data_IF_421540555424
#
_entry.id   IF_421540555424
#
_cell.length_a   1.000
_cell.length_b   1.000
_cell.length_c   1.000
_cell.angle_alpha   90.00
_cell.angle_beta   90.00
_cell.angle_gamma   90.00
#
_symmetry.space_group_name_H-M   'P 1'
#
loop_
_entity.id
_entity.type
_entity.pdbx_description
1 polymer ?
#
# COMPACT_ATOMS: atom_id res chain seq x y z
N UNK A 1 8.90 -12.91 -0.66
CA UNK A 1 7.20 -12.36 -0.97
C UNK A 1 8.06 -10.66 -1.45
N UNK A 2 7.56 -9.58 -1.79
CA UNK A 2 7.99 -8.29 -1.98
C UNK A 2 7.07 -7.42 -1.74
N UNK A 3 7.76 -6.42 -0.92
CA UNK A 3 6.73 -5.65 -0.40
C UNK A 3 7.14 -4.42 -0.61
N UNK A 4 6.06 -3.75 -1.04
CA UNK A 4 6.57 -1.62 -1.45
C UNK A 4 5.96 -0.96 -0.97
N UNK A 5 5.29 -0.60 0.21
CA UNK A 5 5.38 -0.08 1.20
C UNK A 5 6.42 -0.26 2.70
N UNK A 6 7.15 0.72 3.01
CA UNK A 6 8.15 0.48 3.89
C UNK A 6 8.59 1.78 4.51
N UNK A 7 8.74 2.21 5.50
CA UNK A 7 8.98 3.30 6.03
C UNK A 7 10.62 2.98 7.06
N UNK A 8 11.30 2.66 5.73
CA UNK A 8 12.57 2.00 6.01
C UNK A 8 13.98 3.08 6.22
N UNK A 9 13.75 4.13 5.55
CA UNK A 9 14.90 5.30 5.81
C UNK A 9 14.94 5.49 7.46
N UNK A 10 15.77 6.09 7.69
CA UNK A 10 16.29 6.37 9.28
C UNK A 10 16.01 7.77 9.26
N UNK A 11 15.60 8.65 10.53
CA UNK A 11 15.38 9.94 10.35
C UNK A 11 14.78 10.96 9.68
N UNK A 12 13.94 10.37 8.79
CA UNK A 12 13.55 10.93 7.35
C UNK A 12 11.40 11.47 8.07
N UNK A 13 11.12 10.55 8.50
CA UNK A 13 9.75 10.35 8.49
C UNK A 13 9.75 10.13 9.93
N UNK A 14 8.04 9.37 10.62
CA UNK A 14 7.69 8.70 11.53
C UNK A 14 8.28 7.25 11.92
N UNK A 15 8.84 6.52 10.87
CA UNK A 15 9.52 5.27 10.86
C UNK A 15 11.13 5.42 11.33
N UNK A 16 11.76 4.43 10.62
CA UNK A 16 13.11 3.84 11.47
C UNK A 16 13.92 5.06 12.12
N UNK A 17 14.47 4.98 13.23
CA UNK A 17 14.95 6.33 14.05
C UNK A 17 16.40 6.27 13.93
N UNK A 18 16.93 4.62 13.46
CA UNK A 18 18.27 5.18 13.12
C UNK A 18 18.80 3.75 12.39
N UNK A 19 20.11 4.54 11.68
CA UNK A 19 20.99 3.31 10.67
C UNK A 19 20.42 1.64 11.15
N UNK A 20 20.27 1.46 12.32
CA UNK A 20 20.87 0.36 13.36
C UNK A 20 19.42 -0.45 13.54
N UNK A 21 18.74 0.50 13.79
CA UNK A 21 17.05 0.46 13.22
C UNK A 21 16.37 -0.73 11.86
N UNK A 22 16.98 0.30 11.03
CA UNK A 22 16.84 0.23 9.30
C UNK A 22 17.50 -1.13 9.13
N UNK A 23 18.63 -1.66 9.44
CA UNK A 23 19.19 -3.12 9.38
C UNK A 23 18.71 -3.73 9.56
N UNK A 24 17.87 -3.92 11.15
CA UNK A 24 16.92 -4.77 11.71
C UNK A 24 15.62 -4.98 11.14
N UNK A 25 15.04 -3.94 10.83
CA UNK A 25 14.24 -3.84 9.88
C UNK A 25 14.41 -4.44 8.76
N UNK A 26 15.33 -4.44 8.15
CA UNK A 26 15.61 -5.24 6.85
C UNK A 26 15.87 -6.97 7.01
N UNK A 27 16.61 -7.02 8.24
CA UNK A 27 16.99 -8.48 8.89
C UNK A 27 15.09 -9.32 9.68
N UNK A 28 14.40 -8.20 9.91
CA UNK A 28 13.17 -9.12 10.04
C UNK A 28 12.19 -9.38 8.66
N UNK A 29 12.11 -8.77 7.97
CA UNK A 29 11.63 -8.73 6.74
C UNK A 29 12.31 -9.84 6.15
N UNK A 30 13.61 -10.34 5.50
CA UNK A 30 14.39 -11.09 5.59
C UNK A 30 13.69 -12.46 6.04
N UNK A 31 13.84 -12.53 7.52
CA UNK A 31 12.89 -13.50 8.22
C UNK A 31 11.70 -13.80 8.14
N UNK A 32 10.67 -13.13 7.49
CA UNK A 32 9.23 -13.13 7.39
C UNK A 32 9.22 -13.58 5.65
N UNK A 33 10.58 -13.86 5.30
CA UNK A 33 10.50 -14.20 3.45
C UNK A 33 10.31 -13.64 2.52
N UNK A 34 10.40 -11.70 2.89
CA UNK A 34 10.31 -10.93 1.79
C UNK A 34 11.64 -11.01 1.56
N UNK A 35 11.63 -10.57 0.07
CA UNK A 35 13.37 -10.53 -0.64
C UNK A 35 13.39 -9.12 -1.47
N UNK A 36 12.45 -8.57 -1.61
CA UNK A 36 12.21 -7.17 -2.01
C UNK A 36 11.68 -6.08 -1.29
N UNK A 37 12.40 -4.98 -0.85
CA UNK A 37 11.93 -3.88 0.05
C UNK A 37 11.95 -2.44 -0.82
N UNK A 38 10.39 -1.97 -1.06
CA UNK A 38 10.63 -0.51 -1.36
C UNK A 38 10.61 0.59 0.00
N UNK A 39 12.13 1.23 -0.36
CA UNK A 39 11.40 2.45 1.01
C UNK A 39 10.95 3.32 0.29
N UNK A 40 9.57 3.39 1.25
CA UNK A 40 8.27 4.66 0.85
C UNK A 40 8.42 5.80 2.07
N UNK A 41 9.39 6.52 1.98
CA UNK A 41 9.13 7.48 2.86
C UNK A 41 8.19 8.85 2.82
N UNK A 42 7.64 9.00 3.78
CA UNK A 42 6.75 10.00 3.13
C UNK A 42 7.03 11.28 2.81
N UNK A 43 6.28 11.85 1.69
CA UNK A 43 6.31 13.42 0.99
C UNK A 43 5.07 13.98 1.40
N UNK A 44 4.72 15.06 2.64
CA UNK A 44 3.68 15.52 3.13
C UNK A 44 4.29 16.85 3.81
N UNK A 45 3.28 17.67 4.37
CA UNK A 45 3.37 18.93 4.76
C UNK A 45 4.21 18.97 6.01
N UNK A 46 4.39 17.98 6.54
CA UNK A 46 5.48 17.41 7.59
C UNK A 46 6.76 17.03 7.28
N UNK A 47 6.60 16.39 6.11
CA UNK A 47 7.67 15.44 5.90
C UNK A 47 8.50 15.90 4.52
N UNK A 48 9.67 16.53 4.12
CA UNK A 48 10.13 16.55 2.62
C UNK A 48 10.49 15.10 1.67
N UNK A 49 10.47 15.56 0.62
CA UNK A 49 10.81 14.53 0.14
C UNK A 49 11.98 15.07 -0.72
N UNK A 50 13.05 14.41 -1.11
CA UNK A 50 14.50 14.45 -1.57
C UNK A 50 15.11 13.13 -2.08
N UNK A 51 15.07 12.92 -3.32
CA UNK A 51 15.34 11.99 -3.66
C UNK A 51 16.63 11.20 -3.98
N UNK A 52 17.54 12.47 -4.04
CA UNK A 52 19.11 12.45 -3.76
C UNK A 52 19.48 12.05 -2.42
N UNK A 53 18.99 12.39 -1.78
CA UNK A 53 19.27 12.62 0.16
C UNK A 53 18.78 11.06 0.22
N UNK A 54 17.55 10.31 -0.07
CA UNK A 54 16.92 9.56 0.22
C UNK A 54 17.65 8.36 -0.34
N UNK A 55 18.48 8.31 -1.45
CA UNK A 55 18.94 7.15 -2.44
C UNK A 55 20.96 7.30 -1.33
N UNK A 56 20.94 8.12 -1.17
CA UNK A 56 22.15 8.29 -0.29
C UNK A 56 21.98 7.67 1.32
N UNK A 57 20.80 7.62 1.57
CA UNK A 57 20.46 7.05 3.27
C UNK A 57 20.18 5.72 2.46
N UNK A 58 19.47 5.15 1.99
CA UNK A 58 19.14 3.86 1.17
C UNK A 58 20.32 3.11 1.12
N UNK A 59 21.28 3.33 0.66
CA UNK A 59 22.99 3.21 0.23
C UNK A 59 23.82 2.97 1.46
N UNK A 60 23.72 3.58 2.58
CA UNK A 60 24.14 3.50 3.86
C UNK A 60 23.31 2.34 4.57
N UNK A 61 21.72 1.95 4.44
CA UNK A 61 21.61 1.02 4.90
C UNK A 61 22.10 -0.61 4.05
N UNK A 62 22.48 -0.38 2.87
CA UNK A 62 22.69 -1.43 2.43
C UNK A 62 23.93 -1.80 2.57
N UNK A 63 25.05 -1.03 2.84
CA UNK A 63 26.41 -1.24 2.89
C UNK A 63 26.38 -1.44 4.60
N UNK A 64 25.26 -1.28 5.25
CA UNK A 64 25.27 -1.57 6.89
C UNK A 64 24.58 -3.33 6.84
N UNK A 65 24.13 -3.93 5.75
CA UNK A 65 23.76 -5.13 5.68
C UNK A 65 25.06 -6.25 6.42
N UNK A 66 25.11 -7.21 6.95
CA UNK A 66 25.38 -8.54 7.02
C UNK A 66 25.25 -8.80 5.54
N UNK A 67 26.50 -9.85 4.98
CA UNK A 67 26.41 -10.04 3.71
C UNK A 67 25.90 -11.23 3.36
N UNK A 68 25.37 -12.60 4.20
CA UNK A 68 24.18 -13.05 4.04
C UNK A 68 22.81 -12.15 3.70
N UNK A 69 22.73 -11.44 4.69
CA UNK A 69 21.53 -10.60 4.11
C UNK A 69 21.20 -9.34 3.25
N UNK A 70 22.41 -8.61 2.54
CA UNK A 70 22.65 -8.41 1.48
C UNK A 70 22.46 -9.15 0.32
N UNK A 71 22.68 -10.43 0.68
CA UNK A 71 23.21 -11.36 -0.01
C UNK A 71 21.42 -11.28 -1.10
N UNK A 72 20.94 -11.92 -0.03
CA UNK A 72 19.36 -12.00 0.21
C UNK A 72 18.17 -11.27 -0.53
N UNK A 73 18.38 -9.92 -0.20
CA UNK A 73 17.41 -8.56 0.18
C UNK A 73 17.68 -7.68 -0.73
N UNK A 74 16.83 -6.98 -1.71
CA UNK A 74 17.06 -6.08 -3.08
C UNK A 74 16.11 -5.18 -2.33
N UNK A 75 16.82 -3.66 -2.11
CA UNK A 75 16.00 -2.61 -1.60
C UNK A 75 16.12 -2.03 -2.67
N UNK A 76 14.44 -1.17 -3.18
CA UNK A 76 14.46 -0.14 -3.75
C UNK A 76 13.76 1.13 -3.20
N UNK A 77 13.81 2.03 -3.83
CA UNK A 77 13.38 3.63 -3.66
C UNK A 77 11.95 4.74 -4.25
N UNK A 78 11.38 4.40 -3.53
CA UNK A 78 9.84 5.03 -3.66
C UNK A 78 9.36 6.36 -2.56
N UNK A 79 8.17 6.42 -2.89
CA UNK A 79 7.52 7.60 -1.86
C UNK A 79 6.30 7.01 -1.53
N UNK A 80 5.80 7.22 -0.35
CA UNK A 80 4.29 7.54 0.33
C UNK A 80 3.63 8.92 0.00
N UNK A 81 3.45 9.35 -1.22
CA UNK A 81 3.12 10.29 -1.64
C UNK A 81 2.09 10.85 -1.23
N UNK A 82 1.67 12.04 -0.68
CA UNK A 82 0.88 12.44 0.31
C UNK A 82 -0.18 13.29 -1.23
N UNK A 83 -1.15 12.53 -1.41
CA UNK A 83 -2.18 13.86 -2.36
C UNK A 83 -2.01 15.53 -2.02
N UNK A 84 -1.50 16.41 -2.29
CA UNK A 84 -1.43 17.48 -1.69
C UNK A 84 -0.83 18.17 -3.13
N UNK A 85 -1.58 19.62 -3.24
CA UNK A 85 -1.20 20.99 -3.87
C UNK A 85 0.23 20.74 -4.40
N UNK A 86 1.31 20.78 -3.13
CA UNK A 86 3.03 21.26 -3.39
C UNK A 86 3.49 20.20 -4.35
N UNK A 87 3.07 18.79 -3.54
CA UNK A 87 3.79 17.76 -4.02
C UNK A 87 3.27 17.12 -6.11
N UNK A 88 1.63 17.63 -5.91
CA UNK A 88 1.15 17.46 -7.30
C UNK A 88 1.63 17.90 -8.51
N UNK A 89 2.07 19.38 -7.90
CA UNK A 89 2.90 20.74 -8.96
C UNK A 89 4.07 20.11 -9.13
N UNK A 90 4.81 19.53 -8.16
CA UNK A 90 6.14 18.82 -8.23
C UNK A 90 6.69 18.01 -9.31
N UNK A 91 5.52 16.96 -8.89
CA UNK A 91 5.19 15.80 -9.89
C UNK A 91 4.99 15.74 -10.96
N UNK A 92 4.64 16.97 -11.51
CA UNK A 92 4.07 17.24 -12.56
C UNK A 92 4.75 18.16 -13.59
N UNK A 93 5.98 18.54 -12.70
CA UNK A 93 7.35 18.96 -13.28
C UNK A 93 8.82 17.63 -13.45
N UNK A 94 8.57 17.12 -12.64
CA UNK A 94 9.55 16.20 -11.89
C UNK A 94 8.87 14.03 -12.23
N UNK A 95 8.24 14.10 -13.27
CA UNK A 95 7.63 13.02 -12.84
C UNK A 95 7.64 11.74 -12.48
N UNK A 96 8.87 11.17 -12.29
CA UNK A 96 9.72 10.04 -12.23
C UNK A 96 9.95 9.72 -10.45
N UNK A 97 10.55 11.24 -9.56
CA UNK A 97 10.97 11.48 -8.59
C UNK A 97 10.52 10.71 -7.67
N UNK A 98 9.06 10.90 -7.41
CA UNK A 98 8.32 9.77 -6.82
C UNK A 98 8.16 8.35 -6.70
N UNK A 99 8.39 8.08 -8.22
CA UNK A 99 7.59 7.14 -8.48
C UNK A 99 9.24 5.76 -7.88
N UNK A 100 8.43 4.34 -7.45
CA UNK A 100 9.10 3.41 -7.18
C UNK A 100 10.27 3.08 -8.11
N UNK A 101 11.49 2.99 -8.08
CA UNK A 101 12.68 2.92 -8.69
C UNK A 101 12.83 3.64 -9.62
N UNK A 102 12.42 4.93 -10.12
CA UNK A 102 12.32 6.16 -10.85
C UNK A 102 11.28 5.68 -12.25
N UNK A 103 10.50 4.24 -12.24
CA UNK A 103 9.79 3.86 -13.24
C UNK A 103 8.56 4.40 -13.30
N UNK A 104 7.75 3.86 -13.41
CA UNK A 104 6.00 4.14 -13.35
C UNK A 104 5.23 4.18 -12.43
N UNK A 105 5.63 3.28 -11.73
CA UNK A 105 4.36 3.20 -9.95
C UNK A 105 4.74 4.29 -9.05
N UNK A 106 3.43 4.98 -8.71
CA UNK A 106 3.48 6.04 -7.57
C UNK A 106 2.65 5.16 -6.52
N UNK A 107 2.82 5.56 -5.36
CA UNK A 107 2.56 4.93 -3.74
C UNK A 107 1.63 6.34 -3.57
N UNK A 108 0.24 6.55 -3.57
CA UNK A 108 -0.69 7.74 -3.14
C UNK A 108 -1.15 7.57 -1.87
N UNK A 109 -0.74 8.29 -0.89
CA UNK A 109 -1.86 8.41 0.20
C UNK A 109 -2.63 9.77 0.54
N UNK A 110 -4.03 9.31 0.18
CA UNK A 110 -5.01 10.41 0.58
C UNK A 110 -5.23 11.09 1.74
N UNK A 111 -5.48 12.75 2.02
CA UNK A 111 -6.13 12.75 3.03
C UNK A 111 -7.11 12.46 3.92
N UNK A 112 -6.99 12.39 5.45
CA UNK A 112 -7.81 11.53 6.23
C UNK A 112 -9.33 11.94 5.82
N UNK A 113 -9.38 13.66 5.61
CA UNK A 113 -10.62 14.13 5.96
C UNK A 113 -10.20 14.98 4.76
N UNK A 114 -11.70 14.82 4.22
CA UNK A 114 -12.06 16.19 2.84
C UNK A 114 -11.30 15.76 1.81
N UNK A 115 -11.28 14.46 0.73
CA UNK A 115 -10.88 13.97 -0.15
C UNK A 115 -12.02 15.02 -1.69
N UNK A 116 -10.77 15.85 -2.25
CA UNK A 116 -11.24 16.76 -3.56
C UNK A 116 -12.23 16.06 -4.31
N UNK A 117 -13.22 16.66 -4.63
CA UNK A 117 -14.18 16.88 -5.87
C UNK A 117 -13.43 16.41 -7.34
N UNK A 118 -11.89 16.98 -7.14
CA UNK A 118 -10.81 16.87 -7.93
C UNK A 118 -10.13 15.89 -8.36
N UNK A 119 -10.35 14.79 -7.17
CA UNK A 119 -9.89 13.62 -7.44
C UNK A 119 -9.24 12.44 -8.23
N UNK A 120 -10.73 12.44 -9.29
CA UNK A 120 -10.43 11.70 -10.58
C UNK A 120 -9.67 12.64 -11.29
N UNK A 121 -9.38 13.84 -11.98
CA UNK A 121 -9.19 14.36 -12.57
C UNK A 121 -7.72 14.42 -12.05
N UNK A 122 -7.15 14.68 -11.16
CA UNK A 122 -5.71 14.40 -10.54
C UNK A 122 -5.26 13.46 -10.66
N UNK A 123 -5.93 11.86 -10.62
CA UNK A 123 -5.27 10.98 -11.05
C UNK A 123 -5.39 10.42 -12.50
N UNK A 124 -6.32 11.10 -13.09
CA UNK A 124 -5.68 11.25 -14.63
C UNK A 124 -4.82 11.91 -15.01
N UNK A 125 -4.69 13.25 -14.53
CA UNK A 125 -3.25 13.95 -14.56
C UNK A 125 -2.03 13.37 -14.72
N UNK A 126 -2.22 12.56 -13.43
CA UNK A 126 -0.86 11.69 -13.06
C UNK A 126 -0.57 10.68 -14.17
N UNK A 127 -1.54 9.98 -14.54
CA UNK A 127 -1.87 8.95 -15.68
C UNK A 127 -1.25 9.35 -16.85
N UNK A 128 -1.71 10.31 -17.38
CA UNK A 128 -1.05 10.71 -18.80
C UNK A 128 0.01 11.49 -18.57
N UNK A 129 0.48 12.09 -17.10
CA UNK A 129 1.73 11.95 -17.17
C UNK A 129 2.84 11.03 -16.94
N UNK A 130 3.04 9.79 -17.07
CA UNK A 130 3.24 8.69 -17.54
C UNK A 130 3.16 8.23 -15.72
N UNK A 131 2.76 8.11 -14.84
CA UNK A 131 2.74 7.81 -13.44
C UNK A 131 1.86 6.70 -13.22
N UNK A 132 1.64 5.62 -13.05
CA UNK A 132 0.47 4.47 -12.73
C UNK A 132 0.14 5.22 -11.04
N UNK A 133 -0.94 5.37 -10.52
CA UNK A 133 -1.17 5.69 -9.20
C UNK A 133 -1.79 4.25 -8.50
N UNK A 134 -0.92 3.95 -7.44
CA UNK A 134 -1.43 3.08 -6.26
C UNK A 134 -1.51 3.72 -5.13
N UNK A 135 -3.21 3.37 -4.86
CA UNK A 135 -3.25 4.03 -3.71
C UNK A 135 -3.46 2.99 -2.59
N UNK A 136 -2.55 3.79 -1.35
CA UNK A 136 -2.18 3.50 -0.40
C UNK A 136 -3.36 3.26 0.95
N UNK A 137 -3.42 2.22 1.94
CA UNK A 137 -4.26 1.82 3.11
C UNK A 137 -5.44 2.39 2.65
N UNK A 138 -6.35 2.40 1.53
CA UNK A 138 -7.33 3.04 1.45
C UNK A 138 -8.37 2.50 2.63
N UNK A 139 -8.18 0.98 2.81
CA UNK A 139 -8.99 0.37 3.62
C UNK A 139 -9.15 1.17 5.36
N UNK A 140 -7.87 2.03 5.57
CA UNK A 140 -7.83 2.60 6.61
C UNK A 140 -8.62 4.49 6.48
N UNK A 141 -8.39 4.86 5.66
CA UNK A 141 -9.16 6.73 5.60
C UNK A 141 -10.52 6.58 5.85
N UNK A 142 -10.82 7.25 6.46
CA UNK A 142 -12.14 7.43 7.32
C UNK A 142 -13.33 7.65 6.46
N UNK A 143 -12.97 8.56 5.19
CA UNK A 143 -13.54 9.34 4.58
C UNK A 143 -14.25 7.85 2.88
N UNK A 144 -13.33 7.16 2.59
CA UNK A 144 -13.62 5.94 2.05
C UNK A 144 -14.11 4.92 2.89
N UNK A 145 -14.05 4.57 4.11
CA UNK A 145 -14.28 3.63 4.86
C UNK A 145 -16.38 3.97 5.32
N UNK A 146 -16.49 5.32 4.57
CA UNK A 146 -17.93 5.73 4.45
C UNK A 146 -18.14 5.84 3.17
N UNK A 147 -17.65 5.25 2.26
CA UNK A 147 -18.14 5.06 0.71
C UNK A 147 -17.29 4.38 0.11
N UNK A 148 -17.26 2.93 0.56
CA UNK A 148 -16.78 2.22 -0.44
C UNK A 148 -16.83 1.74 -2.05
N UNK A 149 -18.18 2.59 -2.57
CA UNK A 149 -18.20 1.98 -3.40
C UNK A 149 -17.46 2.77 -4.36
N UNK A 150 -17.13 4.19 -4.19
CA UNK A 150 -15.94 4.48 -4.76
C UNK A 150 -14.50 4.07 -4.83
N UNK A 151 -14.10 3.53 -4.40
CA UNK A 151 -13.21 2.28 -4.35
C UNK A 151 -13.32 1.36 -6.07
N UNK A 152 -14.83 1.16 -5.77
CA UNK A 152 -14.83 0.09 -6.71
C UNK A 152 -14.73 1.03 -8.08
N UNK A 153 -15.61 1.82 -8.60
CA UNK A 153 -15.56 2.80 -9.30
C UNK A 153 -14.31 3.16 -9.85
N UNK A 154 -13.12 3.59 -8.67
CA UNK A 154 -11.69 3.92 -9.02
C UNK A 154 -11.00 2.55 -10.04
N UNK A 155 -11.06 1.66 -9.17
CA UNK A 155 -10.39 0.14 -10.13
C UNK A 155 -10.84 -0.15 -11.08
N UNK A 156 -12.39 -0.01 -10.97
CA UNK A 156 -12.80 -0.21 -12.87
C UNK A 156 -12.32 0.62 -13.67
N UNK A 157 -11.78 2.01 -13.18
CA UNK A 157 -11.11 2.97 -13.99
C UNK A 157 -9.64 2.88 -13.96
N UNK A 158 -9.18 1.96 -13.43
CA UNK A 158 -7.87 1.26 -13.51
C UNK A 158 -6.61 1.85 -12.68
N UNK A 159 -7.87 2.50 -11.24
CA UNK A 159 -7.01 2.68 -10.19
C UNK A 159 -6.08 1.11 -9.76
N UNK A 160 -4.70 1.25 -9.04
CA UNK A 160 -4.54 0.06 -8.21
C UNK A 160 -4.33 0.56 -6.86
N UNK A 161 -4.50 -0.67 -5.92
CA UNK A 161 -4.84 -0.43 -4.28
C UNK A 161 -4.45 -1.41 -4.06
N UNK A 162 -3.62 -0.78 -2.76
CA UNK A 162 -2.73 -1.70 -1.83
C UNK A 162 -3.33 -1.45 -0.36
N UNK A 163 -3.84 -2.39 0.09
CA UNK A 163 -4.40 -3.01 1.56
C UNK A 163 -2.73 -3.10 2.88
N UNK A 164 -3.15 -2.64 3.73
CA UNK A 164 -2.19 -3.11 4.72
C UNK A 164 -2.05 -4.66 5.14
N UNK A 165 -1.18 -5.30 5.60
CA UNK A 165 -1.10 -6.41 5.71
C UNK A 165 -1.57 -6.37 6.94
N UNK A 166 -1.19 -5.74 8.16
CA UNK A 166 -2.31 -5.00 9.44
C UNK A 166 -3.33 -5.31 9.49
N UNK A 167 -3.75 -4.35 8.63
CA UNK A 167 -5.51 -4.59 8.53
C UNK A 167 -6.09 -5.62 8.18
N UNK A 168 -5.38 -6.90 7.25
CA UNK A 168 -6.01 -7.94 6.89
C UNK A 168 -5.83 -8.93 8.64
N UNK A 169 -4.85 -8.55 9.59
CA UNK A 169 -5.34 -8.82 10.22
C UNK A 169 -6.15 -8.42 11.66
N UNK A 170 -6.38 -7.46 11.59
CA UNK A 170 -7.20 -6.45 12.49
C UNK A 170 -6.30 -5.66 13.52
N UNK A 171 -4.99 -5.53 13.03
CA UNK A 171 -3.87 -3.98 13.88
C UNK A 171 -4.64 -2.85 13.69
N UNK A 172 -5.51 -2.48 12.31
CA UNK A 172 -5.79 -1.33 12.53
C UNK A 172 -7.31 -0.52 12.82
N UNK A 173 -8.09 -2.21 13.79
CA UNK A 173 -9.24 -1.88 14.00
C UNK A 173 -10.34 -2.85 13.29
N UNK A 174 -11.52 -3.05 13.71
CA UNK A 174 -12.59 -4.06 12.65
C UNK A 174 -13.12 -3.05 11.87
N UNK A 175 -12.67 -2.07 11.27
CA UNK A 175 -13.47 -0.98 10.54
C UNK A 175 -12.67 -1.49 8.94
N UNK A 176 -10.93 -1.31 9.28
CA UNK A 176 -10.25 -1.85 8.86
C UNK A 176 -10.25 -2.58 8.03
N UNK A 177 -10.26 -4.24 8.86
CA UNK A 177 -10.23 -5.06 8.72
C UNK A 177 -11.49 -5.67 7.38
N UNK A 178 -12.65 -5.27 8.19
CA UNK A 178 -13.99 -5.69 7.28
C UNK A 178 -13.77 -4.86 5.77
N UNK A 179 -13.54 -3.57 5.77
CA UNK A 179 -12.81 -3.06 4.51
C UNK A 179 -12.07 -3.91 3.48
N UNK A 180 -11.07 -4.24 4.42
CA UNK A 180 -10.22 -4.91 3.45
C UNK A 180 -10.48 -5.95 2.67
N UNK A 181 -11.29 -7.18 4.07
CA UNK A 181 -11.81 -8.77 3.24
C UNK A 181 -12.57 -8.14 2.83
N UNK A 182 -13.52 -7.12 2.62
CA UNK A 182 -14.54 -6.76 1.52
C UNK A 182 -13.56 -7.05 0.18
N UNK A 183 -12.61 -5.65 0.34
CA UNK A 183 -11.79 -5.24 -0.92
C UNK A 183 -11.48 -6.67 -1.72
N UNK A 184 -11.03 -7.24 -1.05
CA UNK A 184 -10.44 -8.56 -1.48
C UNK A 184 -11.26 -9.42 -1.80
N UNK A 185 -12.01 -9.77 -1.35
CA UNK A 185 -13.61 -11.14 -1.85
C UNK A 185 -13.92 -10.34 -3.15
N UNK A 186 -13.53 -9.16 -3.62
CA UNK A 186 -14.25 -8.41 -4.72
C UNK A 186 -13.61 -8.29 -5.97
N UNK A 187 -12.16 -9.12 -5.61
CA UNK A 187 -11.08 -8.69 -6.33
C UNK A 187 -10.68 -7.54 -6.50
N UNK A 188 -10.89 -6.73 -5.79
CA UNK A 188 -10.16 -5.16 -5.97
C UNK A 188 -8.80 -4.62 -5.48
N UNK A 189 -8.50 -5.72 -4.68
CA UNK A 189 -6.74 -5.10 -4.07
C UNK A 189 -5.68 -6.10 -5.18
N UNK A 190 -4.84 -4.93 -5.64
CA UNK A 190 -3.63 -5.23 -6.29
C UNK A 190 -2.54 -5.85 -5.14
N UNK A 191 -2.35 -5.64 -4.43
CA UNK A 191 -1.11 -5.10 -3.49
C UNK A 191 -1.49 -5.78 -1.90
N UNK A 192 -0.59 -6.17 -1.54
CA UNK A 192 -0.43 -6.42 0.17
C UNK A 192 0.47 -6.11 0.62
N UNK A 193 1.06 -4.84 1.51
CA UNK A 193 2.25 -4.41 1.89
C UNK A 193 2.21 -4.46 3.09
N UNK A 194 3.39 -4.20 3.95
CA UNK A 194 3.61 -4.24 5.26
C UNK A 194 3.38 -2.39 6.19
N UNK A 195 3.65 -1.68 5.12
CA UNK A 195 3.60 -0.54 5.87
C UNK A 195 4.34 -0.54 6.90
N UNK A 196 5.52 -0.66 7.22
CA UNK A 196 6.08 -1.04 8.42
C UNK A 196 7.04 0.11 8.73
N UNK A 197 6.94 0.09 10.14
CA UNK A 197 7.52 1.56 10.40
C UNK A 197 8.71 1.52 11.55
N UNK A 198 8.59 0.15 12.78
CA UNK A 198 9.34 -0.01 13.67
C UNK A 198 9.71 -1.65 13.81
N UNK A 199 9.69 -2.15 14.58
CA UNK A 199 10.38 -3.59 14.91
C UNK A 199 9.52 -3.98 16.30
N UNK A 200 7.99 -3.50 16.65
CA UNK A 200 7.42 -3.31 17.25
C UNK A 200 6.15 -3.46 17.21
N UNK A 201 5.67 -2.69 16.59
CA UNK A 201 3.89 -1.83 16.41
C UNK A 201 3.73 -2.08 14.99
N UNK A 202 4.31 -1.40 14.39
CA UNK A 202 4.23 -1.82 12.97
C UNK A 202 5.69 -2.37 11.95
N UNK A 203 5.50 -3.77 12.25
CA UNK A 203 6.93 -4.01 11.84
C UNK A 203 6.34 -4.77 10.50
N UNK A 204 8.01 -4.86 9.78
CA UNK A 204 7.72 -5.25 8.41
C UNK A 204 7.59 -7.00 8.60
N UNK A 205 6.27 -7.17 8.57
CA UNK A 205 5.77 -8.90 8.44
C UNK A 205 4.87 -8.98 8.07
N UNK A 206 4.47 -9.71 6.92
CA UNK A 206 2.88 -9.53 5.99
C UNK A 206 3.18 -11.57 5.82
N UNK A 207 3.62 -12.23 6.19
CA UNK A 207 3.91 -13.76 5.79
C UNK A 207 2.22 -13.97 6.43
N UNK A 208 2.28 -14.01 7.59
CA UNK A 208 0.73 -14.24 8.17
C UNK A 208 -0.62 -13.84 7.51
N UNK A 209 -0.62 -12.51 6.84
CA UNK A 209 -1.35 -12.19 6.20
C UNK A 209 -1.85 -12.53 5.11
N UNK A 210 -0.48 -12.83 4.05
CA UNK A 210 -0.55 -13.88 2.74
C UNK A 210 -1.03 -15.04 3.28
N UNK A 211 -0.65 -15.46 3.84
CA UNK A 211 -1.54 -17.35 4.39
C UNK A 211 -2.91 -17.28 5.00
N UNK A 212 -3.26 -15.95 5.71
CA UNK A 212 -4.97 -15.99 5.39
C UNK A 212 -5.78 -16.02 4.05
N UNK A 213 -4.91 -14.89 3.77
CA UNK A 213 -5.68 -14.89 2.20
C UNK A 213 -5.40 -16.21 1.53
N UNK A 214 -4.44 -17.11 1.60
CA UNK A 214 -4.27 -18.13 1.00
C UNK A 214 -5.60 -18.96 1.15
N UNK A 215 -5.42 -18.95 2.66
CA UNK A 215 -6.67 -19.56 3.24
C UNK A 215 -8.00 -19.94 2.90
N UNK A 216 -7.71 -18.88 2.71
CA UNK A 216 -9.44 -17.45 2.54
C UNK A 216 -9.99 -17.74 0.70
N UNK A 217 -8.87 -17.60 -0.02
CA UNK A 217 -9.09 -16.85 -1.27
C UNK A 217 -8.04 -17.33 -2.17
N UNK A 218 -7.54 -18.28 -1.24
CA UNK A 218 -6.74 -19.32 -2.59
C UNK A 218 -5.26 -18.98 -2.75
N UNK A 219 -4.59 -19.30 -2.56
CA UNK A 219 -2.54 -19.73 -3.35
C UNK A 219 -2.44 -18.52 -4.09
N UNK A 220 -2.84 -18.65 -5.41
CA UNK A 220 -2.68 -18.07 -7.09
C UNK A 220 -3.43 -16.43 -6.23
N UNK A 221 -4.34 -16.33 -5.84
CA UNK A 221 -4.46 -14.59 -4.79
C UNK A 221 -3.78 -14.07 -4.13
N UNK A 222 -3.11 -14.65 -2.91
CA UNK A 222 -2.08 -14.93 -2.46
C UNK A 222 -0.59 -14.49 -3.24
N UNK A 223 -0.32 -15.27 -3.87
CA UNK A 223 1.00 -15.61 -4.82
C UNK A 223 0.83 -13.89 -5.35
N UNK A 224 -0.10 -13.71 -6.81
CA UNK A 224 -0.83 -12.36 -7.23
C UNK A 224 -0.31 -10.99 -6.21
N UNK A 225 -0.91 -10.49 -5.26
CA UNK A 225 -0.92 -9.61 -4.11
C UNK A 225 0.52 -9.58 -3.40
N UNK A 226 1.10 -10.62 -2.90
CA UNK A 226 2.12 -10.32 -2.51
C UNK A 226 3.45 -10.76 -3.23
N UNK A 227 3.33 -11.23 -4.32
CA UNK A 227 4.73 -11.85 -4.91
C UNK A 227 4.49 -11.25 -6.25
N UNK A 228 4.00 -11.62 -7.52
CA UNK A 228 3.95 -11.24 -8.61
C UNK A 228 3.79 -9.78 -9.27
N UNK A 229 2.24 -9.18 -8.53
CA UNK A 229 2.10 -7.77 -9.09
C UNK A 229 3.32 -6.76 -8.43
N UNK A 230 3.59 -7.11 -7.04
CA UNK A 230 4.50 -6.15 -6.39
C UNK A 230 6.38 -6.40 -7.04
N UNK A 231 6.45 -7.44 -7.32
CA UNK A 231 7.25 -7.71 -8.28
C UNK A 231 7.42 -6.95 -9.60
N UNK A 232 5.97 -6.62 -10.60
CA UNK A 232 6.23 -6.23 -11.69
C UNK A 232 6.16 -4.14 -11.29
N UNK A 233 5.73 -4.29 -10.44
CA UNK A 233 5.91 -2.82 -9.57
C UNK A 233 7.12 -2.74 -9.42
N UNK A 234 8.08 -3.44 -8.83
CA UNK A 234 9.59 -3.20 -8.24
C UNK A 234 10.03 -3.01 -9.53
N UNK A 235 9.86 -4.02 -11.00
CA UNK A 235 10.73 -4.07 -12.14
C UNK A 235 10.15 -2.78 -12.91
N UNK A 236 9.35 -2.70 -12.57
CA UNK A 236 8.48 -0.99 -13.83
C UNK A 236 7.78 -2.40 -15.11
N UNK A 237 7.51 -3.49 -14.71
CA UNK A 237 6.76 -3.76 -15.79
C UNK A 237 5.18 -4.04 -15.53
N UNK A 238 4.59 -3.69 -16.72
CA UNK A 238 2.60 -3.60 -16.84
C UNK A 238 2.35 -5.23 -15.57
N UNK A 239 1.63 -4.73 -14.80
CA UNK A 239 0.95 -5.86 -14.52
C UNK A 239 0.35 -7.36 -15.18
N UNK A 240 0.58 -8.81 -14.97
CA UNK A 240 -0.47 -9.16 -15.59
C UNK A 240 -1.52 -9.07 -15.55
N UNK A 241 -2.66 -9.79 -16.34
CA UNK A 241 -4.01 -9.71 -16.39
C UNK A 241 -4.72 -9.92 -14.92
N UNK A 242 -5.09 -9.13 -14.92
CA UNK A 242 -5.94 -9.26 -13.14
C UNK A 242 -7.74 -10.04 -13.36
N UNK A 243 -7.65 -10.64 -12.34
CA UNK A 243 -8.99 -11.11 -12.21
C UNK A 243 -10.38 -9.84 -12.40
N UNK A 244 -11.41 -10.21 -12.87
CA UNK A 244 -12.76 -9.20 -13.33
C UNK A 244 -12.93 -9.14 -12.08
N UNK A 245 -13.24 -7.87 -11.65
CA UNK A 245 -13.42 -7.10 -10.17
C UNK A 245 -15.52 -7.79 -10.27
N UNK A 246 -15.13 -7.89 -9.07
CA UNK A 246 -17.24 -8.60 -9.05
C UNK A 246 -17.27 -7.46 -8.08
N UNK A 247 -19.03 -7.25 -9.01
CA UNK A 247 -20.09 -6.69 -8.18
C UNK A 247 -20.32 -6.72 -6.86
N UNK A 248 -20.43 -5.65 -5.98
CA UNK A 248 -21.31 -6.43 -5.07
C UNK A 248 -22.48 -7.48 -5.07
N UNK A 249 -22.58 -8.47 -4.23
CA UNK A 249 -23.44 -9.49 -4.10
C UNK A 249 -24.64 -7.90 -3.59
N UNK A 250 -25.69 -8.21 -4.29
CA UNK A 250 -26.75 -6.97 -3.97
C UNK A 250 -26.74 -7.39 -1.62
N UNK A 251 -26.47 -6.22 -1.51
CA UNK A 251 -27.00 -6.65 0.15
C UNK A 251 -28.29 -7.64 0.57
N UNK A 252 -28.02 -8.65 0.75
CA UNK A 252 -29.45 -8.86 1.77
C UNK A 252 -30.33 -8.27 1.97
N UNK A 253 -31.49 -8.03 1.48
CA UNK A 253 -32.40 -7.35 2.13
C UNK A 253 -32.75 -7.50 3.61
N UNK A 254 -32.34 -6.79 4.18
CA UNK A 254 -32.56 -6.59 5.59
C UNK A 254 -33.78 -7.29 6.18
N UNK A 255 -33.76 -8.34 6.20
CA UNK A 255 -34.83 -8.99 6.96
C UNK A 255 -35.40 -8.83 7.96
N UNK A 256 -36.77 -8.89 8.14
CA UNK A 256 -36.81 -7.67 9.21
C UNK A 256 -36.70 -8.05 10.19
N UNK A 257 -36.27 -7.41 11.20
CA UNK A 257 -35.91 -8.07 12.40
C UNK A 257 -37.17 -8.77 13.60
N UNK A 258 -37.10 -10.17 14.01
CA UNK A 258 -38.18 -10.88 14.37
C UNK A 258 -39.04 -9.34 15.64
N UNK A 259 -38.11 -8.97 15.89
CA UNK A 259 -38.37 -7.58 16.96
C UNK A 259 -38.88 -6.37 16.52
N UNK A 260 -39.19 -6.17 15.14
CA UNK A 260 -40.08 -5.29 14.67
C UNK A 260 -41.59 -5.84 14.88
N UNK A 261 -42.06 -6.79 14.69
CA UNK A 261 -43.10 -7.73 15.00
C UNK A 261 -43.94 -8.16 16.21
N UNK A 262 -43.45 -6.96 17.27
CA UNK A 262 -43.18 -7.41 18.73
C UNK A 262 -43.28 -6.14 19.56
N UNK A 263 -42.97 -5.35 18.55
CA UNK A 263 -43.73 -3.65 18.77
C UNK A 263 -44.57 -2.81 18.21
N UNK A 264 -45.44 -3.43 17.58
CA UNK A 264 -46.45 -2.86 16.26
C UNK A 264 -48.08 -3.61 16.55
N UNK A 265 -48.24 -3.73 18.03
CA UNK A 265 -49.68 -4.22 18.38
C UNK A 265 -50.19 -2.92 19.02
#
# INVERSE_FOLDING_TARGET
MVDIHQHLLFGIDDGSKSLEQSVAMVQMAMEDGITHVVATPHANDRYSYDRARNEGLLQQIREALPPDVAAAMTLGLGCDFHLNFENTEDARVHKRRYTINEKEYLLIELPDIGISNRIDEILYNLRIGGMTPILTHPERNVTLQRTPGKLQEWVANGLLLQVTAGSVLGTFGHTAESLAWSLLKQNSVHFIATDAHDLERRTPTMSIARRSIAERLGEDTATRLCVTNPMAVFEGNPLPEQPVQDAEPDEPEDKPSLWKRIFSR
#
